data_IF_075166942180
#
_entry.id   IF_075166942180
#
_cell.length_a   1.000
_cell.length_b   1.000
_cell.length_c   1.000
_cell.angle_alpha   90.00
_cell.angle_beta   90.00
_cell.angle_gamma   90.00
#
_symmetry.space_group_name_H-M   'P 1'
#
loop_
_entity.id
_entity.type
_entity.pdbx_description
1 polymer ?
#
# COMPACT_ATOMS: atom_id res chain seq x y z
N UNK A 1 -9.49 21.06 3.84
CA UNK A 1 -8.80 21.02 2.96
C UNK A 1 -7.44 20.76 3.18
N UNK A 2 -6.57 20.31 4.25
CA UNK A 2 -5.41 20.06 4.73
C UNK A 2 -5.24 18.28 4.95
N UNK A 3 -6.09 17.95 4.36
CA UNK A 3 -6.38 15.99 5.05
C UNK A 3 -6.47 15.26 4.33
N UNK A 4 -5.87 15.57 2.74
CA UNK A 4 -5.93 14.81 1.88
C UNK A 4 -4.27 14.11 1.81
N UNK A 5 -3.20 14.66 2.10
CA UNK A 5 -2.09 14.19 2.36
C UNK A 5 -1.94 13.06 3.37
N UNK A 6 -2.54 12.94 4.37
CA UNK A 6 -2.54 11.75 5.78
C UNK A 6 -3.11 10.56 5.46
N UNK A 7 -3.14 10.56 3.52
CA UNK A 7 -3.76 8.48 3.43
C UNK A 7 -1.89 7.75 3.10
N UNK A 8 -1.17 8.76 3.39
CA UNK A 8 -0.02 7.60 3.41
C UNK A 8 0.62 7.95 4.48
N UNK A 9 0.26 6.79 5.76
CA UNK A 9 1.14 6.89 7.00
C UNK A 9 2.50 6.15 6.24
N UNK A 10 3.52 6.63 6.67
CA UNK A 10 4.82 6.27 6.66
C UNK A 10 4.88 5.39 7.30
N UNK A 11 5.22 4.67 8.17
CA UNK A 11 5.52 3.52 8.73
C UNK A 11 7.26 3.26 8.65
N UNK A 12 8.08 4.27 9.60
CA UNK A 12 9.76 4.49 9.64
C UNK A 12 9.88 3.20 10.29
N UNK A 13 10.43 1.74 9.77
CA UNK A 13 10.98 1.28 10.62
C UNK A 13 12.40 1.37 10.64
N UNK A 14 12.44 1.47 12.03
CA UNK A 14 14.24 1.94 12.89
C UNK A 14 15.23 1.76 11.76
N UNK A 15 14.90 3.21 11.41
CA UNK A 15 16.15 3.64 10.61
C UNK A 15 15.96 3.53 8.93
N UNK A 16 14.67 2.67 8.66
CA UNK A 16 14.62 2.48 7.26
C UNK A 16 13.82 4.17 6.66
N UNK A 17 14.08 4.93 6.01
CA UNK A 17 12.93 6.03 5.71
C UNK A 17 12.92 5.14 4.31
N UNK A 18 11.75 4.78 4.03
CA UNK A 18 10.82 4.40 2.76
C UNK A 18 10.83 5.93 1.99
N UNK A 19 11.84 6.69 1.04
CA UNK A 19 12.13 7.56 0.15
C UNK A 19 11.40 6.92 -1.08
N UNK A 20 10.14 7.71 -1.38
CA UNK A 20 9.77 7.63 -2.70
C UNK A 20 10.72 8.24 -3.99
N UNK A 21 11.51 6.93 -5.12
CA UNK A 21 12.21 6.94 -5.54
C UNK A 21 12.56 7.99 -6.42
N UNK A 22 11.07 9.09 -6.43
CA UNK A 22 11.22 10.35 -7.25
C UNK A 22 12.01 11.24 -6.41
N UNK A 23 11.65 11.37 -5.20
CA UNK A 23 12.49 12.20 -4.71
C UNK A 23 13.85 12.15 -4.65
N UNK A 24 14.31 10.32 -4.72
CA UNK A 24 16.12 10.56 -4.80
C UNK A 24 16.45 10.99 -6.11
N UNK A 25 15.77 11.45 -7.17
CA UNK A 25 16.70 11.28 -8.42
C UNK A 25 16.43 12.83 -8.77
N UNK A 26 15.21 13.27 -8.54
CA UNK A 26 14.71 14.93 -8.83
C UNK A 26 14.95 15.96 -7.58
N UNK A 27 15.38 15.58 -6.61
CA UNK A 27 15.56 16.48 -5.35
C UNK A 27 17.25 16.55 -4.89
N UNK A 28 17.79 15.25 -4.81
CA UNK A 28 18.41 14.95 -3.96
C UNK A 28 19.70 15.31 -4.95
N UNK A 29 19.41 15.42 -6.45
CA UNK A 29 20.81 15.35 -7.63
C UNK A 29 21.77 14.41 -7.44
N UNK A 30 22.07 13.41 -6.84
CA UNK A 30 23.13 12.41 -6.66
C UNK A 30 22.37 11.87 -5.90
N UNK A 31 23.73 10.25 -6.13
CA UNK A 31 23.54 8.97 -5.54
C UNK A 31 24.28 9.05 -4.35
N UNK A 32 23.82 8.72 -3.36
CA UNK A 32 24.22 8.86 -1.97
C UNK A 32 24.40 6.63 -1.85
N UNK A 33 25.67 6.03 -1.76
CA UNK A 33 26.01 5.14 -1.01
C UNK A 33 24.97 4.21 -0.49
N UNK A 34 24.87 5.05 0.84
CA UNK A 34 24.26 4.37 2.05
C UNK A 34 22.39 4.53 2.10
N UNK A 35 22.21 5.38 1.07
CA UNK A 35 21.04 5.43 0.85
C UNK A 35 20.23 4.33 -0.10
N UNK A 36 19.01 3.20 0.88
CA UNK A 36 18.62 2.29 0.17
C UNK A 36 16.94 3.33 0.17
N UNK A 37 16.32 2.79 -0.58
CA UNK A 37 14.95 3.12 -1.86
C UNK A 37 13.79 1.69 -1.37
N UNK A 38 13.07 1.96 -1.12
CA UNK A 38 11.70 1.14 -1.52
C UNK A 38 10.52 1.88 -2.08
N UNK A 39 10.07 1.56 -3.33
CA UNK A 39 8.97 1.98 -3.36
C UNK A 39 7.92 0.82 -3.50
N UNK A 40 6.44 1.32 -3.52
CA UNK A 40 5.37 0.27 -3.56
C UNK A 40 4.33 -0.42 -4.96
N UNK A 41 3.85 -1.13 -4.67
CA UNK A 41 2.74 -1.77 -5.50
C UNK A 41 2.11 -1.15 -5.00
N UNK A 42 1.39 -0.03 -6.03
CA UNK A 42 0.79 0.94 -6.13
C UNK A 42 -1.12 0.82 -6.64
N UNK A 43 -1.83 0.56 -6.21
CA UNK A 43 -2.82 0.11 -6.90
C UNK A 43 -3.39 1.83 -7.83
N UNK A 44 -3.42 2.72 -7.17
CA UNK A 44 -3.30 4.63 -7.43
C UNK A 44 -3.90 5.08 -6.40
N UNK A 45 -4.49 6.38 -6.63
CA UNK A 45 -4.89 7.40 -5.90
C UNK A 45 -6.51 7.62 -6.34
N UNK A 46 -7.69 7.96 -5.17
CA UNK A 46 -8.91 8.30 -5.70
C UNK A 46 -8.68 9.93 -6.17
N UNK A 47 -9.27 10.40 -6.82
CA UNK A 47 -9.69 11.44 -7.32
C UNK A 47 -10.37 12.33 -6.38
N UNK A 48 -10.05 13.47 -6.11
CA UNK A 48 -10.53 14.02 -4.74
C UNK A 48 -11.62 14.82 -4.70
N UNK A 49 -12.25 15.03 -6.28
CA UNK A 49 -14.02 14.96 -7.06
C UNK A 49 -14.18 13.34 -6.44
N UNK A 50 -14.04 11.83 -6.65
CA UNK A 50 -14.55 11.39 -6.54
C UNK A 50 -14.86 10.86 -4.44
N UNK A 51 -13.69 11.41 -4.15
CA UNK A 51 -13.91 11.44 -2.45
C UNK A 51 -14.59 12.65 -1.83
N UNK A 52 -14.86 13.87 -2.41
CA UNK A 52 -15.65 14.69 -2.18
C UNK A 52 -17.08 14.16 -2.41
N UNK A 53 -17.69 13.82 -3.55
CA UNK A 53 -18.70 13.19 -3.39
C UNK A 53 -19.69 12.08 -2.24
N UNK A 54 -18.05 10.84 -2.41
CA UNK A 54 -18.53 10.29 -1.48
C UNK A 54 -18.71 10.60 -0.07
N UNK A 55 -18.12 11.31 0.34
CA UNK A 55 -17.80 12.00 1.67
C UNK A 55 -19.72 12.73 1.84
N UNK A 56 -19.92 13.75 0.68
CA UNK A 56 -20.77 14.43 0.69
C UNK A 56 -22.07 13.55 0.77
N UNK A 57 -21.74 12.11 0.16
CA UNK A 57 -22.73 11.27 0.57
C UNK A 57 -23.10 10.27 1.84
N UNK A 58 -22.51 10.81 2.87
CA UNK A 58 -22.88 9.86 4.28
C UNK A 58 -23.66 10.74 5.35
N UNK A 59 -23.86 10.14 6.05
CA UNK A 59 -24.87 10.72 6.77
C UNK A 59 -24.18 11.73 7.84
N UNK A 60 -24.76 12.68 8.17
CA UNK A 60 -23.88 13.45 9.25
C UNK A 60 -22.81 14.14 9.37
N UNK A 61 -22.28 14.26 8.21
CA UNK A 61 -21.19 14.73 7.40
C UNK A 61 -20.18 16.11 8.41
N UNK A 62 -20.83 16.60 8.94
CA UNK A 62 -20.31 17.43 9.84
C UNK A 62 -19.71 17.12 11.12
N UNK A 63 -20.38 15.99 11.63
CA UNK A 63 -19.82 14.80 12.84
C UNK A 63 -18.70 14.23 12.69
N UNK A 64 -18.52 13.87 11.45
CA UNK A 64 -17.51 13.17 11.30
C UNK A 64 -16.03 13.19 11.66
N UNK A 65 -15.72 12.03 12.63
CA UNK A 65 -14.21 12.80 13.31
C UNK A 65 -13.16 12.20 12.74
N UNK A 66 -13.30 10.62 11.90
CA UNK A 66 -12.16 10.26 11.59
C UNK A 66 -12.69 9.14 10.24
N UNK A 67 -12.34 8.39 9.37
CA UNK A 67 -12.43 7.53 8.56
C UNK A 67 -11.28 6.69 7.90
N UNK A 68 -11.25 5.87 8.45
CA UNK A 68 -9.90 4.76 8.26
C UNK A 68 -10.92 3.30 7.45
N UNK A 69 -10.08 3.32 6.15
CA UNK A 69 -10.36 2.93 5.09
C UNK A 69 -9.78 1.14 5.14
N UNK A 70 -9.06 0.62 6.22
CA UNK A 70 -8.69 -0.11 6.46
C UNK A 70 -8.62 -0.86 8.28
N UNK A 71 -9.84 -0.57 8.47
CA UNK A 71 -9.62 -0.94 10.22
C UNK A 71 -9.58 -2.17 9.89
N UNK A 72 -8.47 -2.93 10.61
CA UNK A 72 -8.01 -4.17 11.40
C UNK A 72 -8.74 -4.69 13.00
N UNK A 73 -9.70 -4.17 13.48
CA UNK A 73 -10.36 -4.49 14.75
C UNK A 73 -10.46 -5.46 14.70
N UNK A 74 -11.04 -6.28 13.75
CA UNK A 74 -11.58 -7.75 13.27
C UNK A 74 -10.42 -8.23 12.51
N UNK A 75 -9.09 -8.60 12.90
CA UNK A 75 -7.93 -8.69 11.99
C UNK A 75 -7.94 -8.61 10.55
N UNK A 76 -6.84 -8.87 9.54
CA UNK A 76 -6.34 -8.77 8.27
C UNK A 76 -6.78 -10.31 7.64
N UNK A 77 -8.43 -10.62 7.69
CA UNK A 77 -8.57 -11.79 7.14
C UNK A 77 -8.41 -11.77 5.44
N UNK A 78 -8.43 -10.47 4.16
CA UNK A 78 -9.00 -10.21 3.40
C UNK A 78 -10.41 -9.23 3.71
N UNK A 79 -10.75 -9.44 4.40
CA UNK A 79 -12.02 -8.49 4.69
C UNK A 79 -11.82 -7.66 5.65
N UNK A 80 -11.31 -6.26 5.02
CA UNK A 80 -10.86 -5.07 5.57
C UNK A 80 -12.28 -4.42 5.51
N UNK A 81 -12.66 -3.45 6.96
CA UNK A 81 -13.60 -2.76 6.87
C UNK A 81 -13.29 -1.01 6.67
N UNK A 82 -14.36 -0.27 6.26
CA UNK A 82 -14.40 1.05 6.37
C UNK A 82 -14.84 1.09 7.65
N UNK A 83 -14.00 2.24 8.54
CA UNK A 83 -14.61 2.70 9.83
C UNK A 83 -14.94 3.97 9.72
N UNK A 84 -15.69 4.72 10.04
CA UNK A 84 -16.38 6.05 10.09
C UNK A 84 -16.69 5.95 11.94
N UNK A 85 -15.89 7.39 12.18
CA UNK A 85 -15.54 7.35 13.88
C UNK A 85 -16.44 8.83 13.87
N UNK A 86 -17.65 9.27 14.73
CA UNK A 86 -18.20 10.36 15.11
C UNK A 86 -17.75 11.32 16.10
N UNK A 87 -18.25 12.57 16.57
CA UNK A 87 -17.98 13.41 17.48
C UNK A 87 -18.33 12.86 19.08
N UNK A 88 -19.57 12.14 18.97
CA UNK A 88 -20.93 11.46 20.08
C UNK A 88 -19.55 10.28 20.19
N UNK A 89 -18.56 9.64 19.81
CA UNK A 89 -18.13 8.68 20.11
C UNK A 89 -18.87 7.43 19.28
N UNK A 90 -19.87 7.84 18.46
CA UNK A 90 -20.67 6.25 17.62
C UNK A 90 -19.47 6.28 16.26
N UNK A 91 -19.83 5.03 16.07
CA UNK A 91 -19.03 4.68 15.01
C UNK A 91 -20.26 3.67 13.89
N UNK A 92 -19.82 3.89 12.29
CA UNK A 92 -20.51 3.00 11.80
C UNK A 92 -18.75 2.25 11.25
N UNK A 93 -19.70 0.84 10.63
CA UNK A 93 -18.53 -0.21 10.55
C UNK A 93 -19.26 -0.54 8.96
N UNK A 94 -18.71 -0.31 7.71
CA UNK A 94 -18.83 -0.40 6.59
C UNK A 94 -18.21 -1.66 5.59
N UNK A 95 -18.64 -2.81 5.67
CA UNK A 95 -17.96 -4.57 4.83
C UNK A 95 -17.25 -3.26 3.72
N UNK A 96 -16.08 -3.60 3.02
CA UNK A 96 -14.91 -3.38 2.03
C UNK A 96 -16.34 -3.34 0.52
N UNK A 97 -16.75 -4.81 0.58
CA UNK A 97 -17.51 -5.63 -0.28
C UNK A 97 -18.73 -4.41 -1.01
N UNK A 98 -19.38 -4.06 0.53
CA UNK A 98 -20.28 -3.31 0.43
C UNK A 98 -20.25 -1.60 0.39
N UNK A 99 -19.15 -1.22 -0.07
CA UNK A 99 -18.78 0.14 0.24
C UNK A 99 -18.52 0.25 -1.36
N UNK A 100 -19.39 1.52 -1.39
CA UNK A 100 -19.18 1.76 -3.27
C UNK A 100 -17.61 1.98 -3.56
N UNK A 101 -17.57 3.31 -3.01
CA UNK A 101 -16.42 4.31 -2.85
C UNK A 101 -15.38 3.03 -2.97
N UNK A 102 -14.81 2.13 -1.83
CA UNK A 102 -13.87 1.49 -2.17
C UNK A 102 -14.36 0.52 -3.41
N UNK A 103 -15.66 -0.08 -3.61
CA UNK A 103 -15.36 -1.17 -4.72
C UNK A 103 -15.37 -0.02 -6.00
N UNK A 104 -15.16 0.75 -6.16
CA UNK A 104 -15.01 1.84 -7.24
C UNK A 104 -13.84 2.43 -7.36
N UNK A 105 -12.86 2.22 -6.31
CA UNK A 105 -11.36 2.30 -6.00
C UNK A 105 -10.95 0.72 -6.54
N UNK A 106 -10.90 -0.26 -5.96
CA UNK A 106 -10.37 -1.40 -6.39
C UNK A 106 -10.59 -0.97 -7.51
N UNK A 107 -11.52 -1.96 -8.38
CA UNK A 107 -11.80 -1.51 -9.70
C UNK A 107 -11.09 -0.22 -10.57
N UNK A 108 -10.87 0.42 -10.20
CA UNK A 108 -9.63 1.38 -10.67
C UNK A 108 -10.65 2.49 -11.76
N UNK A 109 -12.21 2.36 -11.23
CA UNK A 109 -13.18 3.74 -11.71
C UNK A 109 -13.03 5.24 -11.25
N UNK A 110 -11.77 5.34 -10.05
CA UNK A 110 -11.95 6.31 -9.49
C UNK A 110 -10.67 6.96 -9.45
N UNK A 111 -9.56 6.26 -9.89
CA UNK A 111 -8.33 6.64 -10.05
C UNK A 111 -8.03 7.93 -10.61
N UNK A 112 -7.19 8.54 -10.46
CA UNK A 112 -6.34 10.64 -10.74
C UNK A 112 -6.27 9.86 -12.70
N UNK A 113 -6.36 10.27 -12.99
CA UNK A 113 -5.83 10.75 -14.70
C UNK A 113 -4.24 10.01 -14.38
N UNK A 114 -3.43 10.74 -13.56
CA UNK A 114 -2.16 10.36 -13.76
C UNK A 114 -1.82 9.48 -13.26
N UNK A 115 -2.51 8.21 -12.55
CA UNK A 115 -2.44 6.76 -12.15
C UNK A 115 -2.12 6.39 -13.33
N UNK A 116 -3.39 6.28 -14.55
CA UNK A 116 -2.98 5.08 -15.73
C UNK A 116 -1.96 5.60 -16.69
N UNK A 117 -0.88 6.47 -15.81
CA UNK A 117 0.26 6.91 -16.79
C UNK A 117 1.54 7.08 -16.19
N UNK A 118 1.46 6.23 -14.87
CA UNK A 118 2.24 6.68 -13.95
C UNK A 118 3.98 6.33 -13.71
N UNK A 119 4.88 6.63 -14.20
CA UNK A 119 6.11 6.35 -14.50
C UNK A 119 6.52 5.48 -13.56
N UNK A 120 5.83 5.58 -12.46
CA UNK A 120 6.82 4.91 -11.27
C UNK A 120 6.12 3.40 -11.18
N UNK A 121 5.19 2.99 -11.66
CA UNK A 121 4.45 2.01 -11.93
C UNK A 121 4.91 0.92 -12.70
N UNK A 122 6.31 1.43 -13.60
CA UNK A 122 6.30 0.53 -14.48
C UNK A 122 7.81 -0.17 -14.03
N UNK A 123 8.19 -1.48 -15.07
CA UNK A 123 9.51 -2.04 -14.87
C UNK A 123 10.20 -1.13 -16.22
N UNK A 124 11.84 -1.28 -15.98
CA UNK A 124 12.46 -1.70 -14.21
C UNK A 124 11.82 -0.75 -13.04
N UNK A 125 11.93 -1.26 -12.11
CA UNK A 125 11.23 -0.23 -10.83
C UNK A 125 12.74 0.23 -10.19
N UNK A 126 12.24 1.49 -9.79
CA UNK A 126 13.13 2.38 -9.64
C UNK A 126 14.07 2.39 -8.11
N UNK A 127 13.33 2.11 -7.12
CA UNK A 127 13.91 1.41 -5.52
C UNK A 127 14.47 0.18 -5.59
N UNK A 128 15.56 0.35 -5.09
CA UNK A 128 16.39 -1.16 -4.14
C UNK A 128 15.30 -1.87 -4.41
N UNK A 129 14.21 -1.58 -3.46
CA UNK A 129 13.09 -3.09 -2.98
C UNK A 129 12.15 -2.38 -3.61
N UNK A 130 11.38 -3.07 -4.23
CA UNK A 130 9.50 -2.89 -4.26
C UNK A 130 8.71 -3.54 -3.25
N UNK A 131 7.77 -3.32 -2.72
CA UNK A 131 7.33 -3.76 -1.14
C UNK A 131 5.42 -3.43 -1.46
N UNK A 132 4.65 -4.65 -1.43
CA UNK A 132 3.39 -4.66 -1.66
C UNK A 132 2.89 -5.55 -0.42
N UNK A 133 1.53 -5.85 -0.79
CA UNK A 133 0.52 -7.28 -0.12
C UNK A 133 0.55 -7.73 -1.14
N UNK A 134 1.06 -9.39 -0.84
CA UNK A 134 1.03 -10.64 -1.49
C UNK A 134 -0.93 -10.93 -1.36
N UNK A 135 -1.59 -10.34 -2.49
CA UNK A 135 -2.70 -10.87 -2.56
C UNK A 135 -2.74 -12.50 -3.07
N UNK A 136 -1.69 -12.85 -3.70
CA UNK A 136 -2.07 -14.39 -4.22
C UNK A 136 -1.02 -15.28 -3.16
N UNK A 137 -1.36 -14.89 -1.78
CA UNK A 137 -0.82 -15.83 -1.03
C UNK A 137 -1.66 -17.04 -0.80
N UNK A 138 -2.49 -17.12 -0.77
CA UNK A 138 -3.45 -18.20 -0.58
C UNK A 138 -3.52 -19.58 -1.59
N UNK A 139 -3.24 -18.78 -2.79
CA UNK A 139 -3.09 -19.44 -4.22
C UNK A 139 -1.58 -20.20 -4.40
N UNK A 140 -0.77 -19.78 -4.21
CA UNK A 140 0.71 -19.66 -4.36
C UNK A 140 1.43 -20.66 -3.09
N UNK A 141 1.21 -19.45 -1.78
CA UNK A 141 1.88 -19.91 -0.72
C UNK A 141 1.06 -20.01 0.65
N UNK A 142 0.25 -21.21 -0.08
CA UNK A 142 -1.06 -20.73 1.81
C UNK A 142 -0.25 -21.25 3.17
N UNK A 143 1.25 -21.16 3.31
CA UNK A 143 1.52 -21.63 4.52
C UNK A 143 2.36 -19.96 5.25
N UNK A 144 2.53 -19.37 4.06
CA UNK A 144 2.75 -17.87 4.96
C UNK A 144 1.78 -17.28 5.10
N UNK A 145 0.12 -17.72 5.04
CA UNK A 145 -0.97 -16.92 5.80
C UNK A 145 -1.37 -17.39 7.07
N UNK A 146 -0.92 -16.12 7.87
CA UNK A 146 -0.96 -15.96 9.09
C UNK A 146 -2.40 -15.41 9.36
N UNK A 147 -3.05 -14.87 8.36
CA UNK A 147 -4.36 -14.05 8.38
C UNK A 147 -3.82 -12.14 9.14
N UNK A 148 -2.34 -12.25 9.16
CA UNK A 148 -1.99 -11.05 10.02
C UNK A 148 -1.87 -10.22 8.48
N UNK A 149 -1.51 -10.77 7.45
CA UNK A 149 -0.98 -10.47 6.29
C UNK A 149 0.56 -11.21 5.70
N UNK A 150 0.08 -10.96 4.22
CA UNK A 150 1.67 -11.27 3.39
C UNK A 150 2.16 -10.50 3.29
N UNK A 151 3.73 -10.20 3.08
CA UNK A 151 4.28 -8.97 2.13
C UNK A 151 5.00 -10.22 0.79
N UNK A 152 4.65 -9.16 -0.04
CA UNK A 152 5.78 -9.63 -1.47
C UNK A 152 6.64 -8.30 -1.53
N UNK A 153 8.13 -8.83 -1.87
CA UNK A 153 8.91 -7.82 -1.59
C UNK A 153 9.88 -8.08 -2.91
N UNK A 154 9.94 -6.76 -3.89
CA UNK A 154 10.71 -7.29 -4.78
C UNK A 154 12.14 -6.68 -4.79
N UNK A 155 13.16 -7.83 -4.67
CA UNK A 155 14.44 -7.25 -5.68
C UNK A 155 14.63 -6.97 -6.71
N UNK A 156 15.32 -5.43 -6.15
CA UNK A 156 15.73 -4.61 -7.83
C UNK A 156 16.96 -4.56 -7.89
N UNK A 157 18.05 -4.99 -7.19
CA UNK A 157 19.59 -4.93 -7.50
C UNK A 157 20.12 -5.25 -6.63
N UNK A 158 21.39 -5.97 -6.49
CA UNK A 158 22.18 -6.68 -5.85
C UNK A 158 23.10 -6.05 -4.44
N UNK A 159 22.20 -4.28 -4.24
CA UNK A 159 22.82 -3.71 -3.17
C UNK A 159 21.50 -4.09 -2.39
N UNK A 160 20.18 -4.14 -2.53
CA UNK A 160 18.92 -5.04 -2.05
C UNK A 160 19.27 -6.34 -1.61
N UNK A 161 19.45 -7.05 -2.57
CA UNK A 161 20.11 -8.63 -2.12
C UNK A 161 20.83 -8.28 -1.14
N UNK A 162 22.10 -7.95 -0.84
CA UNK A 162 23.08 -8.10 -0.05
C UNK A 162 22.40 -7.80 1.45
N UNK A 163 21.58 -6.47 1.42
CA UNK A 163 21.02 -6.03 2.44
C UNK A 163 19.78 -7.12 3.00
N UNK A 164 19.33 -7.81 2.41
CA UNK A 164 18.20 -8.49 2.54
C UNK A 164 18.75 -9.87 3.43
N UNK A 165 19.63 -10.32 2.82
CA UNK A 165 20.72 -11.40 3.45
C UNK A 165 21.56 -10.93 4.48
N UNK A 166 22.02 -10.06 4.73
CA UNK A 166 21.92 -9.37 6.67
C UNK A 166 21.04 -9.47 7.51
N UNK A 167 20.23 -8.22 7.28
CA UNK A 167 18.54 -8.65 7.60
C UNK A 167 18.28 -9.66 8.00
N UNK A 168 18.21 -10.69 7.23
CA UNK A 168 17.51 -12.48 7.23
C UNK A 168 18.48 -12.62 8.08
N UNK A 169 19.90 -13.11 8.22
CA UNK A 169 20.17 -13.03 8.95
C UNK A 169 20.62 -12.96 10.56
N UNK A 170 19.85 -11.81 10.94
CA UNK A 170 20.05 -11.04 12.32
C UNK A 170 18.63 -11.15 12.40
N UNK A 171 17.98 -11.66 11.67
CA UNK A 171 16.67 -11.38 12.35
C UNK A 171 15.55 -12.86 12.66
N UNK A 172 14.29 -13.15 13.28
CA UNK A 172 13.52 -13.90 12.76
C UNK A 172 12.43 -13.80 12.36
N UNK A 173 12.74 -13.76 10.92
CA UNK A 173 11.23 -13.51 10.46
C UNK A 173 11.49 -14.86 9.21
N UNK A 174 10.54 -15.25 8.48
CA UNK A 174 10.14 -16.20 7.40
C UNK A 174 10.57 -15.31 6.14
N UNK A 175 11.32 -16.18 5.30
CA UNK A 175 11.74 -15.87 3.94
C UNK A 175 11.57 -16.51 3.22
N UNK A 176 10.43 -16.31 2.46
CA UNK A 176 10.38 -17.48 0.88
C UNK A 176 10.35 -16.75 -0.20
N UNK A 177 11.56 -17.58 -1.29
CA UNK A 177 11.87 -16.99 -2.76
C UNK A 177 10.13 -17.41 -3.30
N UNK A 178 9.79 -16.83 -4.36
CA UNK A 178 8.84 -17.25 -5.19
C UNK A 178 9.32 -16.41 -6.76
N UNK A 179 7.82 -17.40 -7.53
CA UNK A 179 8.35 -16.58 -8.95
C UNK A 179 7.99 -15.48 -8.76
N UNK A 180 8.69 -14.61 -9.78
CA UNK A 180 8.00 -13.33 -10.23
C UNK A 180 6.72 -13.46 -10.66
N UNK A 181 6.23 -14.42 -11.82
CA UNK A 181 4.76 -14.67 -11.82
C UNK A 181 3.85 -14.62 -10.93
N UNK A 182 4.20 -15.25 -9.82
CA UNK A 182 3.33 -15.76 -8.72
C UNK A 182 2.91 -14.52 -8.30
N UNK A 183 4.09 -13.49 -7.89
CA UNK A 183 4.04 -12.08 -7.25
C UNK A 183 3.41 -11.10 -7.97
N UNK A 184 3.63 -11.38 -9.52
CA UNK A 184 2.43 -10.54 -10.34
C UNK A 184 0.95 -10.55 -10.39
N UNK A 185 0.99 -12.11 -10.89
CA UNK A 185 -0.31 -12.29 -11.22
C UNK A 185 -1.83 -12.13 -10.33
N UNK A 186 -1.05 -11.94 -9.29
CA UNK A 186 -2.23 -11.64 -8.34
C UNK A 186 -2.38 -9.79 -7.68
N UNK A 187 -1.17 -9.39 -8.56
CA UNK A 187 -0.49 -8.11 -8.46
C UNK A 187 -1.14 -7.03 -9.48
N UNK A 188 -1.93 -6.89 -9.62
CA UNK A 188 -2.45 -5.60 -11.05
C UNK A 188 -1.32 -4.34 -11.29
N UNK A 189 -0.92 -4.03 -10.45
CA UNK A 189 0.22 -3.18 -9.98
C UNK A 189 1.38 -3.13 -10.66
N UNK A 190 1.71 -4.33 -11.21
CA UNK A 190 3.37 -4.55 -11.68
C UNK A 190 2.80 -4.91 -13.44
N UNK A 191 1.69 -4.73 -13.85
CA UNK A 191 1.98 -5.02 -14.97
C UNK A 191 1.66 -3.27 -15.86
#
# INVERSE_FOLDING_TARGET
LSDVTNMYHYRVFNGISVLVPHFRINFLGRKYPNLITADLLCHGTPSPKAWKIYLDSLPNRSEINSIEFRSKKNGWTGDYNLRISYNDKSEIIVPHKENRFIQAFINSKINRKSCASCQFARCPRQGDFTIGDFWGVNKYEPSLNDKKGTSVVLINNSKASDLLDKIHSQNNFVLQEISLLSATESNPALY
#
